data_IF_320952817260
#
_entry.id   IF_320952817260
#
_cell.length_a   1.000
_cell.length_b   1.000
_cell.length_c   1.000
_cell.angle_alpha   90.00
_cell.angle_beta   90.00
_cell.angle_gamma   90.00
#
_symmetry.space_group_name_H-M   'P 1'
#
loop_
_entity.id
_entity.type
_entity.pdbx_description
1 polymer ?
#
# COMPACT_ATOMS: atom_id res chain seq x y z
N UNK A 1 23.50 16.07 11.14
CA UNK A 1 23.51 14.57 10.97
C UNK A 1 24.89 13.77 10.79
N UNK A 2 25.25 13.56 12.13
CA UNK A 2 26.47 12.24 11.98
C UNK A 2 26.29 11.26 11.30
N UNK A 3 27.30 10.55 10.57
CA UNK A 3 27.98 9.74 9.99
C UNK A 3 26.71 8.35 10.52
N UNK A 4 26.77 8.23 11.80
CA UNK A 4 26.39 6.82 12.58
C UNK A 4 24.63 6.70 12.30
N UNK A 5 24.32 8.06 12.64
CA UNK A 5 22.84 8.19 12.64
C UNK A 5 22.12 7.55 11.33
N UNK A 6 22.80 8.00 9.70
CA UNK A 6 22.50 7.82 8.57
C UNK A 6 22.24 6.65 8.11
N UNK A 7 23.34 5.74 8.81
CA UNK A 7 23.20 4.43 9.07
C UNK A 7 22.31 3.11 9.47
N UNK A 8 22.28 4.32 10.46
CA UNK A 8 21.16 3.15 11.42
C UNK A 8 19.43 3.41 10.77
N UNK A 9 19.73 4.78 10.38
CA UNK A 9 18.17 5.10 9.75
C UNK A 9 18.08 4.13 8.39
N UNK A 10 18.90 3.95 7.26
CA UNK A 10 19.18 2.79 6.60
C UNK A 10 18.96 1.55 6.68
N UNK A 11 19.31 1.18 7.38
CA UNK A 11 19.28 -0.14 8.35
C UNK A 11 17.58 -0.21 8.95
N UNK A 12 17.44 0.76 9.88
CA UNK A 12 15.76 0.39 9.75
C UNK A 12 14.65 0.60 8.72
N UNK A 13 14.89 1.49 7.34
CA UNK A 13 14.24 1.53 6.58
C UNK A 13 13.90 0.32 5.48
N UNK A 14 15.25 -0.55 5.89
CA UNK A 14 15.81 -1.92 4.76
C UNK A 14 14.91 -3.02 5.88
N UNK A 15 14.70 -2.97 6.80
CA UNK A 15 14.14 -3.52 8.16
C UNK A 15 12.44 -3.77 8.05
N UNK A 16 12.11 -2.26 7.62
CA UNK A 16 10.62 -2.29 7.29
C UNK A 16 10.01 -2.41 6.08
N UNK A 17 11.26 -2.57 5.04
CA UNK A 17 10.75 -2.80 3.76
C UNK A 17 10.69 -4.61 3.26
N UNK A 18 11.05 -5.20 4.43
CA UNK A 18 11.19 -6.75 4.55
C UNK A 18 9.89 -7.12 5.29
N UNK A 19 9.79 -6.29 6.16
CA UNK A 19 8.66 -6.67 7.27
C UNK A 19 7.09 -6.51 6.35
N UNK A 20 7.36 -5.33 5.90
CA UNK A 20 6.19 -4.86 4.86
C UNK A 20 6.06 -6.06 4.08
N UNK A 21 7.17 -6.56 3.19
CA UNK A 21 7.05 -7.53 2.02
C UNK A 21 6.62 -8.84 2.49
N UNK A 22 6.79 -9.53 4.17
CA UNK A 22 6.40 -10.60 4.42
C UNK A 22 4.61 -10.61 4.84
N UNK A 23 3.97 -9.74 4.87
CA UNK A 23 2.44 -9.70 4.62
C UNK A 23 1.95 -9.78 3.41
N UNK A 24 0.23 -10.67 3.48
CA UNK A 24 -0.56 -10.64 2.48
C UNK A 24 -0.56 -8.86 1.88
N UNK A 25 -0.42 -8.94 0.53
CA UNK A 25 -0.98 -7.67 -0.25
C UNK A 25 -2.18 -7.81 -1.14
N UNK A 26 -2.94 -6.64 -1.38
CA UNK A 26 -4.30 -6.71 -1.87
C UNK A 26 -4.35 -5.97 -3.12
N UNK A 27 -5.20 -6.47 -4.48
CA UNK A 27 -4.97 -5.18 -5.42
C UNK A 27 -7.04 -5.43 -5.76
N UNK A 28 -7.80 -3.91 -5.14
CA UNK A 28 -9.07 -3.89 -5.51
C UNK A 28 -9.19 -3.07 -6.55
N UNK A 29 -9.92 -4.02 -8.01
CA UNK A 29 -10.31 -3.07 -8.88
C UNK A 29 -11.65 -3.74 -9.50
N UNK A 30 -12.24 -2.96 -10.59
CA UNK A 30 -13.65 -2.91 -11.17
C UNK A 30 -12.90 -3.39 -12.62
N UNK A 31 -14.13 -4.54 -13.13
CA UNK A 31 -13.94 -4.94 -14.76
C UNK A 31 -15.35 -4.23 -15.36
N UNK A 32 -14.99 -3.58 -16.85
CA UNK A 32 -15.87 -3.34 -17.57
C UNK A 32 -16.41 -1.96 -17.04
N UNK A 33 -17.23 -1.13 -17.74
CA UNK A 33 -18.00 0.11 -17.18
C UNK A 33 -19.04 0.14 -15.66
N UNK A 34 -18.44 0.73 -15.14
CA UNK A 34 -19.09 0.98 -13.60
C UNK A 34 -19.85 2.01 -13.06
N UNK A 35 -20.92 2.01 -12.50
CA UNK A 35 -21.41 3.34 -12.21
C UNK A 35 -20.91 3.87 -11.15
N UNK A 36 -21.70 5.16 -10.23
CA UNK A 36 -20.62 5.65 -9.48
C UNK A 36 -20.58 4.79 -7.77
N UNK A 37 -21.79 4.17 -7.62
CA UNK A 37 -21.90 3.49 -6.65
C UNK A 37 -21.08 2.71 -5.99
N UNK A 38 -20.65 1.97 -7.68
CA UNK A 38 -19.63 0.34 -7.39
C UNK A 38 -18.62 1.32 -7.32
N UNK A 39 -18.19 2.12 -7.59
CA UNK A 39 -16.74 3.37 -7.41
C UNK A 39 -16.82 3.70 -6.42
N UNK A 40 -17.92 4.13 -5.62
CA UNK A 40 -17.48 4.47 -3.92
C UNK A 40 -17.32 3.62 -3.29
N UNK A 41 -18.48 2.41 -3.43
CA UNK A 41 -17.57 0.69 -2.82
C UNK A 41 -16.15 0.44 -2.60
N UNK A 42 -15.97 0.23 -4.34
CA UNK A 42 -14.00 0.20 -4.53
C UNK A 42 -13.20 0.84 -3.41
N UNK A 43 -13.41 2.03 -3.63
CA UNK A 43 -12.82 3.49 -2.70
C UNK A 43 -13.11 2.71 -1.22
N UNK A 44 -14.08 2.84 -0.82
CA UNK A 44 -14.14 2.48 0.89
C UNK A 44 -13.75 0.53 1.60
N UNK A 45 -13.98 -0.04 0.19
CA UNK A 45 -13.12 -1.59 0.26
C UNK A 45 -11.17 -1.40 0.07
N UNK A 46 -10.67 -0.26 -0.76
CA UNK A 46 -9.41 -0.09 -0.45
C UNK A 46 -8.95 0.68 1.15
N UNK A 47 -9.81 1.97 1.33
CA UNK A 47 -9.64 2.04 3.12
C UNK A 47 -9.69 1.50 3.82
N UNK A 48 -10.53 -0.10 3.90
CA UNK A 48 -10.81 -1.02 4.70
C UNK A 48 -9.45 -1.91 4.51
N UNK A 49 -8.68 -1.80 3.51
CA UNK A 49 -7.60 -2.70 3.18
C UNK A 49 -6.30 -1.84 3.37
N UNK A 50 -6.20 -0.78 3.72
CA UNK A 50 -5.22 -0.20 3.71
C UNK A 50 -4.45 -0.56 5.13
N UNK A 51 -2.73 -0.23 5.73
CA UNK A 51 -2.23 0.20 4.13
C UNK A 51 -1.50 -0.75 3.31
N UNK A 52 -1.95 -2.06 2.70
CA UNK A 52 -1.41 -3.51 2.32
C UNK A 52 -2.32 -3.62 1.03
N UNK A 53 -2.60 -2.68 0.65
CA UNK A 53 -3.59 -2.44 -0.75
C UNK A 53 -2.92 -0.91 -1.57
N UNK A 54 -2.99 -1.87 -2.85
CA UNK A 54 -2.28 -1.20 -4.11
C UNK A 54 -3.04 0.39 -4.04
N UNK A 55 -2.42 1.49 -3.70
CA UNK A 55 -3.64 2.83 -3.87
C UNK A 55 -3.42 3.38 -5.11
N UNK A 56 -2.20 3.35 -6.00
CA UNK A 56 -2.05 3.76 -7.15
C UNK A 56 -2.24 2.87 -8.42
N UNK A 57 -2.67 1.54 -8.43
CA UNK A 57 -3.17 1.13 -9.29
C UNK A 57 -4.25 1.87 -10.53
N UNK A 58 -3.50 1.39 -11.87
CA UNK A 58 -4.33 2.31 -12.52
C UNK A 58 -5.01 1.06 -13.52
N UNK A 59 -6.62 1.60 -13.47
CA UNK A 59 -7.09 0.86 -14.26
C UNK A 59 -8.41 1.40 -14.90
#
# INVERSE_FOLDING_TARGET
>A
QSKNQKKERAAAQHQAEQDFGTVPHSFVFHRGRVGKTLRQLLADVRRVMEPYTARALKV
#
